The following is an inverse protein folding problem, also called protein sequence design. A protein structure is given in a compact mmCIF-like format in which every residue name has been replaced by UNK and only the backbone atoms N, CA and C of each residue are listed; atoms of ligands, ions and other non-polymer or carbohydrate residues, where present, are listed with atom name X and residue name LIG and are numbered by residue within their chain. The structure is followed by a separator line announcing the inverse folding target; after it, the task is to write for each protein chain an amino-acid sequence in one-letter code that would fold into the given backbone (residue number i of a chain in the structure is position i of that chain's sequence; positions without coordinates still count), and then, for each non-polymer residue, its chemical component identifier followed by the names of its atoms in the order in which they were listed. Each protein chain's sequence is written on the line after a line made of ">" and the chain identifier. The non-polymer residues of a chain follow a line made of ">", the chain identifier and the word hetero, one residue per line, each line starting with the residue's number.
data_IF_084405519977
#
_entry.id   IF_084405519977
#
_cell.length_a   1.000
_cell.length_b   1.000
_cell.length_c   1.000
_cell.angle_alpha   90.00
_cell.angle_beta   90.00
_cell.angle_gamma   90.00
#
_symmetry.space_group_name_H-M   'P 1'
#
loop_
_entity.id
_entity.type
_entity.pdbx_description
1 polymer ?
#
# COMPACT_ATOMS: atom_id res chain seq x y z
N UNK A 1 -54.48 -26.71 -35.71
CA UNK A 1 -52.87 -27.17 -35.44
C UNK A 1 -51.92 -25.85 -35.70
N UNK A 2 -52.02 -26.10 -37.00
CA UNK A 2 -50.65 -24.99 -37.77
C UNK A 2 -50.55 -23.45 -37.27
N UNK A 3 -52.04 -22.92 -36.95
CA UNK A 3 -51.58 -21.51 -36.78
C UNK A 3 -51.69 -21.44 -34.55
N UNK A 4 -52.30 -22.54 -34.39
CA UNK A 4 -51.43 -22.78 -32.46
C UNK A 4 -50.42 -22.40 -32.36
N UNK A 5 -49.34 -23.25 -33.16
CA UNK A 5 -47.92 -23.61 -33.40
C UNK A 5 -47.27 -22.08 -33.44
N UNK A 6 -48.05 -21.70 -34.51
CA UNK A 6 -47.36 -20.03 -34.92
C UNK A 6 -47.46 -19.13 -33.59
N UNK A 7 -48.52 -18.89 -32.93
CA UNK A 7 -48.04 -18.32 -31.84
C UNK A 7 -47.80 -18.86 -30.86
N UNK A 8 -47.35 -19.43 -30.52
CA UNK A 8 -46.70 -20.09 -29.60
C UNK A 8 -45.02 -19.88 -29.68
N UNK A 9 -44.62 -19.84 -31.07
CA UNK A 9 -43.74 -19.31 -31.52
C UNK A 9 -43.37 -18.08 -32.01
N UNK A 10 -44.11 -17.14 -32.00
CA UNK A 10 -44.00 -16.04 -32.24
C UNK A 10 -44.41 -15.43 -30.05
N UNK A 11 -45.00 -16.05 -29.37
CA UNK A 11 -44.92 -15.76 -28.18
C UNK A 11 -43.60 -16.15 -27.25
N UNK A 12 -42.77 -16.67 -27.97
CA UNK A 12 -41.35 -17.27 -27.22
C UNK A 12 -40.43 -16.40 -28.07
N UNK A 13 -41.15 -15.46 -29.13
CA UNK A 13 -39.75 -14.49 -29.69
C UNK A 13 -40.37 -13.82 -29.17
N UNK A 14 -41.15 -13.05 -28.93
CA UNK A 14 -41.49 -12.21 -27.95
C UNK A 14 -41.04 -11.90 -26.62
N UNK A 15 -40.97 -13.13 -26.06
CA UNK A 15 -40.44 -12.62 -24.67
C UNK A 15 -39.11 -13.11 -24.39
N UNK A 16 -38.19 -13.49 -25.71
CA UNK A 16 -36.60 -13.04 -26.05
C UNK A 16 -36.18 -11.93 -26.10
N UNK A 17 -36.91 -11.20 -26.22
CA UNK A 17 -36.10 -9.32 -26.61
C UNK A 17 -37.02 -8.79 -25.54
N UNK A 18 -36.85 -9.61 -24.38
CA UNK A 18 -36.99 -9.17 -22.69
C UNK A 18 -35.69 -9.26 -22.25
N UNK A 19 -34.77 -9.81 -22.82
CA UNK A 19 -33.60 -9.63 -22.45
C UNK A 19 -33.04 -8.13 -22.13
N UNK A 20 -33.45 -8.10 -20.59
CA UNK A 20 -33.09 -7.12 -19.62
C UNK A 20 -31.55 -6.55 -19.79
N UNK A 21 -31.29 -5.83 -20.75
CA UNK A 21 -30.05 -4.82 -20.92
C UNK A 21 -30.16 -3.67 -19.25
N UNK A 22 -29.70 -4.47 -18.59
CA UNK A 22 -29.07 -4.00 -17.12
C UNK A 22 -28.04 -2.85 -17.70
N UNK A 23 -28.90 -1.49 -17.30
CA UNK A 23 -28.09 -0.44 -18.04
C UNK A 23 -26.85 -0.35 -17.00
N UNK A 24 -25.57 -1.02 -17.02
CA UNK A 24 -24.49 -0.52 -16.46
C UNK A 24 -24.13 0.47 -16.00
N UNK A 25 -24.62 0.93 -14.65
CA UNK A 25 -24.20 2.51 -14.34
C UNK A 25 -22.29 2.43 -14.00
N UNK A 26 -21.95 3.66 -14.23
CA UNK A 26 -20.49 3.64 -13.85
C UNK A 26 -20.42 3.63 -12.45
N UNK A 27 -19.49 2.94 -11.90
CA UNK A 27 -18.88 2.84 -10.48
C UNK A 27 -17.98 4.59 -10.44
N UNK A 28 -18.86 5.09 -9.41
CA UNK A 28 -18.26 6.39 -9.22
C UNK A 28 -17.56 5.92 -7.39
N UNK A 29 -16.38 6.37 -7.86
CA UNK A 29 -15.54 6.46 -6.61
C UNK A 29 -15.04 7.30 -6.43
N UNK A 30 -14.68 8.29 -5.10
CA UNK A 30 -15.18 9.23 -4.66
C UNK A 30 -13.70 9.41 -3.80
N UNK A 31 -13.09 10.17 -3.57
CA UNK A 31 -12.16 10.59 -2.65
C UNK A 31 -12.26 9.88 -1.30
N UNK A 32 -13.38 10.44 -0.86
CA UNK A 32 -13.76 9.62 0.41
C UNK A 32 -13.45 8.27 0.75
N UNK A 33 -13.84 7.52 -0.41
CA UNK A 33 -13.33 5.84 -1.19
C UNK A 33 -12.18 5.55 -0.04
N UNK A 34 -11.47 5.97 -0.99
CA UNK A 34 -9.90 6.26 -1.05
C UNK A 34 -9.57 6.89 0.49
N UNK A 35 -10.22 7.74 1.35
CA UNK A 35 -9.93 7.81 2.57
C UNK A 35 -10.39 7.06 3.48
N UNK A 36 -11.58 5.86 2.98
CA UNK A 36 -11.88 5.15 3.87
C UNK A 36 -11.27 4.31 4.36
N UNK A 37 -10.42 4.11 3.16
CA UNK A 37 -9.63 2.58 3.30
C UNK A 37 -8.17 3.12 3.94
N UNK A 38 -7.34 4.14 3.69
CA UNK A 38 -6.45 4.48 4.49
C UNK A 38 -6.56 4.73 5.83
N UNK A 39 -7.53 5.21 6.18
CA UNK A 39 -8.45 5.04 7.44
C UNK A 39 -8.37 3.52 7.93
N UNK A 40 -8.69 2.72 7.24
CA UNK A 40 -8.99 1.31 7.51
C UNK A 40 -7.89 0.75 7.76
N UNK A 41 -6.91 1.01 7.43
CA UNK A 41 -5.48 0.80 7.12
C UNK A 41 -4.51 0.94 8.85
N UNK A 42 -5.10 2.34 8.87
CA UNK A 42 -4.23 2.97 10.17
C UNK A 42 -4.62 2.37 11.21
N UNK A 43 -6.33 2.27 11.17
CA UNK A 43 -7.05 1.74 12.65
C UNK A 43 -6.21 0.12 12.64
N UNK A 44 -6.02 -0.86 11.59
CA UNK A 44 -5.20 -2.16 11.53
C UNK A 44 -3.86 -1.94 12.10
N UNK A 45 -2.84 -1.22 12.00
CA UNK A 45 -2.03 -1.23 11.79
C UNK A 45 -1.46 -0.52 13.85
N UNK A 46 -2.49 0.05 13.91
CA UNK A 46 -2.72 0.80 15.35
C UNK A 46 -3.03 -0.85 16.26
N UNK A 47 -4.12 -1.32 15.66
CA UNK A 47 -4.19 -2.05 16.72
C UNK A 47 -3.23 -3.60 16.57
N UNK A 48 -2.68 -3.80 15.34
CA UNK A 48 -1.58 -4.73 15.24
C UNK A 48 0.06 -4.13 16.31
N UNK A 49 -0.16 -2.97 16.70
CA UNK A 49 1.05 -2.17 17.62
C UNK A 49 2.20 -1.91 16.14
N UNK A 50 1.78 -1.69 15.24
CA UNK A 50 3.01 -1.07 14.18
C UNK A 50 4.15 -0.03 14.67
N UNK A 51 5.01 -0.75 14.59
CA UNK A 51 6.42 0.62 15.22
C UNK A 51 6.40 1.45 13.99
N UNK A 52 6.42 3.15 14.02
CA UNK A 52 6.96 4.28 13.22
C UNK A 52 7.73 3.83 11.80
N UNK A 53 8.61 3.40 12.16
CA UNK A 53 9.39 2.84 11.00
C UNK A 53 8.83 1.88 10.05
N UNK A 54 8.43 0.93 10.79
CA UNK A 54 7.68 -0.21 9.32
C UNK A 54 6.09 0.20 9.55
N UNK A 55 5.18 1.16 9.64
CA UNK A 55 4.54 1.77 9.60
C UNK A 55 4.75 2.52 8.22
N UNK A 56 5.39 3.10 8.14
CA UNK A 56 6.24 4.07 7.40
C UNK A 56 6.45 3.16 5.67
N UNK A 57 7.01 1.86 5.48
CA UNK A 57 6.45 0.93 4.50
C UNK A 57 5.31 0.98 4.33
N UNK A 58 4.28 0.61 5.15
CA UNK A 58 3.07 0.22 5.03
C UNK A 58 2.42 0.93 4.57
N UNK A 59 2.48 2.60 4.66
CA UNK A 59 1.90 3.65 3.76
C UNK A 59 2.56 3.92 2.47
N UNK A 60 3.73 3.43 2.44
CA UNK A 60 4.60 3.82 1.21
C UNK A 60 4.26 2.69 -0.22
N UNK A 61 4.37 1.62 0.00
CA UNK A 61 4.10 0.70 -1.05
C UNK A 61 2.91 0.65 -1.92
N UNK A 62 1.69 0.52 -1.03
CA UNK A 62 0.50 0.67 -1.09
C UNK A 62 0.11 1.98 -2.39
N UNK A 63 0.35 3.29 -1.61
CA UNK A 63 0.20 4.13 -2.18
C UNK A 63 1.32 4.47 -3.51
N UNK A 64 2.10 4.26 -4.04
CA UNK A 64 3.13 3.83 -5.07
C UNK A 64 2.02 3.13 -5.87
N UNK A 65 1.48 2.38 -5.57
CA UNK A 65 1.00 1.23 -6.46
C UNK A 65 -0.37 2.01 -6.67
N UNK A 66 -1.21 2.65 -6.14
CA UNK A 66 -1.98 3.44 -6.03
C UNK A 66 -1.97 4.77 -7.51
N UNK A 67 -0.93 5.31 -6.89
CA UNK A 67 -0.29 6.55 -7.94
C UNK A 67 -0.04 6.43 -8.95
N UNK A 68 0.46 5.08 -9.33
CA UNK A 68 1.21 4.83 -10.74
C UNK A 68 0.12 4.34 -11.32
N UNK A 69 -1.01 3.96 -11.05
CA UNK A 69 -2.59 3.62 -11.65
C UNK A 69 -3.27 4.81 -12.11
N UNK A 70 -3.28 5.35 -11.12
CA UNK A 70 -3.80 6.90 -11.65
C UNK A 70 -3.11 8.20 -12.42
N UNK A 71 -1.65 7.88 -12.67
CA UNK A 71 -0.73 8.60 -13.08
C UNK A 71 -0.53 7.77 -14.82
N UNK A 72 -1.07 6.66 -14.96
CA UNK A 72 -1.50 5.90 -16.36
C UNK A 72 -2.54 6.67 -17.19
N UNK A 73 -3.45 7.10 -16.21
CA UNK A 73 -4.73 7.54 -16.53
C UNK A 73 -4.34 9.41 -16.92
N UNK A 74 -3.65 9.99 -16.63
CA UNK A 74 -3.45 11.66 -16.67
C UNK A 74 -2.18 12.06 -17.23
N UNK A 75 -2.25 12.66 -17.92
CA UNK A 75 -0.90 13.34 -18.55
C UNK A 75 -0.05 14.11 -18.01
N UNK A 76 -1.32 14.83 -16.98
CA UNK A 76 -0.19 15.99 -15.60
C UNK A 76 0.45 15.01 -14.67
N UNK A 77 0.12 13.92 -14.20
CA UNK A 77 1.20 12.98 -13.42
C UNK A 77 1.78 12.47 -13.83
N UNK A 78 3.44 12.33 -13.48
CA UNK A 78 4.57 12.01 -14.07
C UNK A 78 4.72 10.15 -13.51
N UNK A 79 4.91 9.21 -14.08
CA UNK A 79 5.29 8.15 -13.23
C UNK A 79 6.48 8.13 -12.76
N UNK A 80 6.40 7.43 -11.14
CA UNK A 80 7.87 7.25 -10.50
C UNK A 80 8.61 6.13 -10.94
N UNK A 81 8.50 5.07 -12.15
CA UNK A 81 9.16 5.16 -13.11
C UNK A 81 10.78 5.59 -13.23
N UNK A 82 11.57 4.98 -12.91
CA UNK A 82 13.24 5.38 -12.61
C UNK A 82 13.49 6.81 -11.90
N UNK A 83 12.20 7.12 -11.30
CA UNK A 83 12.43 8.20 -10.12
C UNK A 83 12.59 7.48 -8.89
N UNK A 84 12.40 6.35 -8.63
CA UNK A 84 12.35 5.63 -7.68
C UNK A 84 13.28 4.28 -8.14
N UNK A 85 14.21 3.97 -6.86
CA UNK A 85 15.14 2.78 -7.49
C UNK A 85 14.53 1.32 -7.73
N UNK A 86 14.63 0.93 -8.96
CA UNK A 86 14.13 -0.48 -9.62
C UNK A 86 12.80 -0.41 -9.85
N UNK A 87 12.66 0.50 -9.55
CA UNK A 87 10.92 0.33 -10.02
C UNK A 87 10.74 0.82 -11.76
N UNK A 88 10.68 -0.27 -12.27
CA UNK A 88 10.29 -0.13 -13.67
C UNK A 88 9.21 0.23 -14.38
N UNK A 89 8.62 0.41 -15.22
CA UNK A 89 7.07 0.37 -15.64
C UNK A 89 6.17 -0.42 -15.22
N UNK A 90 5.02 0.06 -14.41
CA UNK A 90 3.97 -0.51 -14.29
C UNK A 90 3.58 -1.65 -15.23
N UNK A 91 2.53 -2.81 -15.03
CA UNK A 91 1.95 -3.41 -16.42
C UNK A 91 0.67 -2.44 -16.68
N UNK A 92 0.62 -2.30 -18.18
CA UNK A 92 -0.51 -1.69 -18.34
C UNK A 92 -1.82 -1.96 -18.64
N UNK A 93 -3.16 -1.35 -18.63
CA UNK A 93 -4.44 -2.28 -18.68
C UNK A 93 -4.48 -2.38 -19.87
N UNK A 94 -5.45 -2.94 -20.41
CA UNK A 94 -6.07 -3.94 -21.46
C UNK A 94 -6.73 -2.46 -22.07
N UNK A 95 -6.04 -2.07 -23.05
CA UNK A 95 -7.19 -0.83 -23.38
C UNK A 95 -8.41 -1.21 -24.69
N UNK A 96 -8.58 -2.46 -24.56
CA UNK A 96 -9.89 -3.06 -25.16
C UNK A 96 -10.85 -2.86 -23.90
N UNK A 97 -10.53 -3.01 -23.03
CA UNK A 97 -11.36 -3.08 -21.85
C UNK A 97 -12.13 -1.84 -21.03
N UNK A 98 -13.14 -1.21 -20.94
CA UNK A 98 -13.21 -0.28 -19.70
C UNK A 98 -13.02 -0.56 -18.01
N UNK A 99 -11.75 0.37 -17.88
CA UNK A 99 -11.08 0.25 -16.63
C UNK A 99 -11.32 1.75 -16.08
N UNK A 100 -11.75 1.48 -15.10
CA UNK A 100 -12.36 2.21 -13.74
C UNK A 100 -10.64 2.36 -12.62
N UNK A 101 -10.17 3.32 -13.17
CA UNK A 101 -8.02 3.93 -12.57
C UNK A 101 -9.21 3.79 -11.30
N UNK A 102 -9.61 4.69 -10.75
CA UNK A 102 -9.72 5.12 -9.18
C UNK A 102 -9.86 3.89 -8.78
N UNK A 103 -11.29 3.17 -9.02
CA UNK A 103 -11.06 1.52 -8.54
C UNK A 103 -10.26 0.86 -8.59
N UNK A 104 -9.44 0.56 -9.68
CA UNK A 104 -8.35 -0.22 -9.84
C UNK A 104 -6.94 0.29 -9.00
N UNK A 105 -7.20 1.52 -8.67
CA UNK A 105 -6.00 1.70 -7.32
C UNK A 105 -6.73 1.72 -5.84
N UNK A 106 -7.69 2.01 -5.58
CA UNK A 106 -7.96 1.38 -4.51
C UNK A 106 -7.51 -0.13 -4.26
N UNK A 107 -8.12 -1.30 -5.73
CA UNK A 107 -8.40 -2.29 -5.19
C UNK A 107 -6.53 -2.63 -4.87
N UNK A 108 -5.91 -2.06 -5.53
CA UNK A 108 -4.16 -2.57 -5.87
C UNK A 108 -3.68 -1.99 -4.24
N UNK A 109 -4.41 -0.61 -3.49
CA UNK A 109 -3.72 -0.55 -2.29
C UNK A 109 -4.10 -1.23 -1.30
N UNK A 110 -5.76 -1.94 -1.17
CA UNK A 110 -5.99 -2.55 -0.45
C UNK A 110 -5.10 -3.90 -0.30
N UNK A 111 -5.45 -4.88 -1.66
CA UNK A 111 -4.30 -6.11 -1.79
C UNK A 111 -2.75 -5.99 -1.31
N UNK A 112 -2.12 -4.66 -1.76
CA UNK A 112 -0.74 -4.66 -1.07
C UNK A 112 -0.93 -4.23 0.18
N UNK A 113 -1.79 -3.80 1.11
CA UNK A 113 -1.59 -3.20 2.66
C UNK A 113 -2.28 -4.86 3.26
N UNK A 114 -2.99 -5.25 2.66
CA UNK A 114 -3.39 -6.77 3.61
C UNK A 114 -2.14 -7.68 3.68
N UNK A 115 -1.30 -7.76 3.16
CA UNK A 115 0.08 -8.34 2.68
C UNK A 115 1.02 -8.09 3.51
N UNK A 116 0.86 -6.60 4.09
CA UNK A 116 2.05 -5.81 5.12
C UNK A 116 1.54 -5.76 6.80
N UNK A 117 0.47 -6.36 7.17
CA UNK A 117 -0.07 -6.29 8.39
C UNK A 117 -0.86 -7.22 9.00
N UNK A 118 -0.78 -7.64 10.28
CA UNK A 118 -0.84 -8.79 10.71
C UNK A 118 -2.08 -9.49 10.65
N UNK A 119 -3.08 -9.09 10.74
CA UNK A 119 -4.54 -8.79 11.17
C UNK A 119 -5.10 -8.42 9.33
N UNK A 120 -4.58 -9.17 9.06
CA UNK A 120 -5.10 -9.54 7.18
C UNK A 120 -7.19 -9.54 6.83
N UNK A 121 -7.30 -9.59 8.06
CA UNK A 121 -8.55 -10.54 7.90
C UNK A 121 -9.55 -9.25 8.10
N UNK A 122 -9.66 -7.66 9.21
CA UNK A 122 -9.49 -6.60 9.08
C UNK A 122 -9.96 -5.96 7.54
N UNK A 123 -8.72 -6.37 6.49
CA UNK A 123 -8.81 -5.53 5.57
C UNK A 123 -9.65 -5.95 4.71
N UNK A 124 -9.76 -7.74 4.65
CA UNK A 124 -10.36 -8.27 3.48
C UNK A 124 -11.74 -8.30 4.03
N UNK A 125 -11.88 -7.86 5.46
CA UNK A 125 -13.63 -7.89 5.60
C UNK A 125 -13.87 -6.37 5.02
N UNK A 126 -13.45 -5.38 5.24
CA UNK A 126 -13.46 -4.25 4.53
C UNK A 126 -13.47 -3.87 3.35
N UNK A 127 -12.59 -5.02 2.49
CA UNK A 127 -12.37 -4.71 1.02
C UNK A 127 -13.83 -5.59 0.39
N UNK A 128 -14.17 -6.61 1.04
CA UNK A 128 -15.46 -7.88 0.64
C UNK A 128 -16.39 -6.88 0.73
N UNK A 129 -16.73 -5.77 1.65
CA UNK A 129 -17.92 -5.19 1.73
C UNK A 129 -17.80 -4.19 0.37
N UNK A 130 -17.00 -3.24 0.20
CA UNK A 130 -16.71 -2.56 -1.40
C UNK A 130 -17.38 -3.32 -2.25
N UNK A 131 -16.35 -4.63 -2.67
CA UNK A 131 -16.31 -4.64 -3.76
C UNK A 131 -18.11 -5.64 -3.58
N UNK A 132 -18.78 -6.35 -2.49
CA UNK A 132 -19.95 -6.11 -2.98
C UNK A 132 -20.72 -5.49 -3.73
N UNK A 133 -20.65 -4.03 -3.22
CA UNK A 133 -21.48 -2.50 -3.45
C UNK A 133 -20.97 -2.53 -5.03
N UNK A 134 -19.45 -2.60 -5.47
CA UNK A 134 -19.36 -1.80 -6.87
C UNK A 134 -19.87 -3.17 -7.46
N UNK A 135 -19.59 -4.63 -7.20
CA UNK A 135 -19.95 -5.72 -8.29
C UNK A 135 -21.41 -5.49 -8.32
N UNK A 136 -21.79 -4.86 -7.25
CA UNK A 136 -23.60 -4.93 -7.76
C UNK A 136 -23.87 -4.03 -8.51
N UNK A 137 -23.01 -3.08 -8.51
CA UNK A 137 -23.49 -1.94 -9.54
C UNK A 137 -23.20 -1.86 -10.83
N UNK A 138 -21.85 -2.26 -11.19
CA UNK A 138 -21.40 -2.36 -12.38
C UNK A 138 -20.40 -3.77 -12.59
N UNK A 139 -21.05 -5.24 -12.55
CA UNK A 139 -20.41 -6.19 -12.63
C UNK A 139 -19.01 -6.60 -13.41
N UNK A 140 -19.21 -5.82 -14.80
CA UNK A 140 -18.28 -6.06 -15.91
C UNK A 140 -16.94 -4.88 -15.48
N UNK A 141 -17.10 -3.55 -15.39
CA UNK A 141 -16.33 -2.54 -15.05
C UNK A 141 -15.68 -2.81 -13.59
N UNK A 142 -16.45 -3.46 -12.76
CA UNK A 142 -15.95 -4.11 -11.70
C UNK A 142 -14.52 -4.81 -12.18
N UNK A 143 -15.12 -6.49 -12.72
CA UNK A 143 -14.17 -7.45 -13.00
C UNK A 143 -12.92 -7.15 -13.88
N UNK A 144 -13.16 -6.03 -14.63
CA UNK A 144 -11.93 -5.49 -15.59
C UNK A 144 -11.25 -4.25 -14.63
N UNK A 145 -11.48 -3.52 -13.76
CA UNK A 145 -10.73 -2.84 -13.40
C UNK A 145 -9.88 -3.66 -11.88
N UNK A 146 -10.83 -4.67 -11.53
CA UNK A 146 -10.17 -5.45 -10.45
C UNK A 146 -9.20 -6.15 -10.98
N UNK A 147 -8.75 -7.25 -12.19
CA UNK A 147 -8.13 -7.49 -12.95
C UNK A 147 -6.91 -6.91 -12.96
N UNK A 148 -7.17 -5.79 -13.75
CA UNK A 148 -5.87 -4.31 -13.76
C UNK A 148 -5.45 -3.82 -12.34
N UNK A 149 -6.11 -3.66 -11.33
CA UNK A 149 -5.72 -3.00 -9.97
C UNK A 149 -4.89 -4.66 -9.59
N UNK A 150 -5.05 -5.68 -9.43
CA UNK A 150 -4.56 -6.64 -9.27
C UNK A 150 -3.16 -7.40 -9.74
N UNK A 151 -3.31 -6.56 -10.72
CA UNK A 151 -2.01 -7.08 -11.56
C UNK A 151 -1.16 -6.21 -11.27
N UNK A 152 -1.22 -4.57 -11.17
CA UNK A 152 -0.31 -3.69 -10.70
C UNK A 152 -0.03 -3.95 -9.34
N UNK A 153 -0.91 -4.38 -7.98
CA UNK A 153 -0.53 -5.04 -6.50
C UNK A 153 0.59 -6.38 -7.02
N UNK A 154 0.47 -6.76 -7.87
CA UNK A 154 1.41 -8.42 -7.63
C UNK A 154 2.79 -7.99 -8.45
N UNK A 155 2.66 -6.51 -9.09
CA UNK A 155 3.81 -6.03 -9.77
C UNK A 155 4.75 -5.62 -8.76
N UNK A 156 4.20 -4.41 -7.63
CA UNK A 156 4.71 -3.81 -6.74
C UNK A 156 4.89 -4.87 -5.88
N UNK A 157 4.33 -5.53 -5.29
CA UNK A 157 4.54 -6.70 -4.29
C UNK A 157 5.96 -7.50 -4.89
N UNK A 158 6.08 -7.71 -5.81
CA UNK A 158 7.20 -8.32 -6.43
C UNK A 158 8.15 -7.12 -6.04
N UNK A 159 8.65 -6.36 -6.91
CA UNK A 159 9.30 -4.99 -6.43
C UNK A 159 9.58 -4.64 -4.91
N UNK A 160 9.07 -4.78 -4.06
CA UNK A 160 8.36 -4.79 -2.44
C UNK A 160 9.39 -5.84 -2.14
N UNK A 161 8.77 -7.07 -2.13
CA UNK A 161 10.04 -8.11 -1.90
C UNK A 161 11.23 -7.96 -1.66
N UNK A 162 11.78 -7.81 -2.70
CA UNK A 162 13.59 -7.25 -2.76
C UNK A 162 14.10 -5.83 -2.30
N UNK A 163 13.17 -5.34 -1.16
CA UNK A 163 13.26 -4.16 -0.92
C UNK A 163 14.56 -4.85 0.55
N UNK A 164 15.02 -6.04 0.92
CA UNK A 164 15.96 -6.02 2.03
C UNK A 164 15.13 -6.64 3.21
N UNK A 165 13.57 -6.16 3.47
CA UNK A 165 12.84 -6.19 4.46
C UNK A 165 12.74 -7.31 5.16
N UNK A 166 12.72 -8.12 4.50
CA UNK A 166 12.48 -9.83 5.21
C UNK A 166 13.77 -10.54 5.47
N UNK A 167 15.34 -9.61 5.58
CA UNK A 167 16.55 -10.38 5.55
C UNK A 167 16.31 -9.52 6.83
N UNK A 168 16.33 -8.35 7.30
CA UNK A 168 16.61 -7.68 8.68
C UNK A 168 15.92 -8.43 9.12
N UNK A 169 14.59 -9.40 9.30
CA UNK A 169 14.10 -9.88 10.24
C UNK A 169 14.93 -10.78 11.00
N UNK A 170 15.88 -11.36 10.27
CA UNK A 170 16.80 -12.43 10.69
C UNK A 170 18.47 -12.18 11.11
N UNK A 171 18.42 -10.89 11.28
CA UNK A 171 19.96 -10.28 11.87
C UNK A 171 19.82 -9.89 13.26
N UNK A 172 20.78 -10.01 13.91
CA UNK A 172 20.88 -10.21 15.35
C UNK A 172 20.23 -8.64 15.89
N UNK A 173 19.46 -8.88 17.26
CA UNK A 173 19.12 -7.83 17.94
C UNK A 173 20.00 -6.62 18.17
N UNK A 174 19.50 -5.32 18.38
CA UNK A 174 20.16 -4.35 18.82
C UNK A 174 20.96 -5.01 20.56
N UNK A 175 22.11 -4.89 20.77
CA UNK A 175 22.91 -5.45 22.10
C UNK A 175 23.13 -4.16 22.92
N UNK A 176 22.01 -3.98 23.91
CA UNK A 176 22.06 -2.78 25.24
C UNK A 176 23.54 -2.98 26.08
N UNK A 177 24.71 -1.83 26.23
CA UNK A 177 25.78 -2.47 26.88
C UNK A 177 25.47 -0.89 27.89
N UNK A 178 25.02 -1.94 29.02
CA UNK A 178 24.86 -0.74 29.94
C UNK A 178 26.37 -0.79 30.93
N UNK A 179 27.02 -0.89 30.21
CA UNK A 179 28.36 -0.49 30.86
C UNK A 179 28.91 0.77 30.05
N UNK A 180 28.69 1.19 29.36
CA UNK A 180 29.00 2.12 28.32
C UNK A 180 27.43 3.61 28.22
N UNK A 181 28.05 3.94 29.32
CA UNK A 181 26.85 5.83 29.50
C UNK A 181 26.56 6.43 28.44
N UNK A 182 27.86 6.10 27.27
CA UNK A 182 28.14 6.98 25.70
C UNK A 182 26.85 6.38 24.92
N UNK A 183 26.69 5.36 25.49
CA UNK A 183 25.24 4.29 24.03
C UNK A 183 23.85 4.42 24.61
N UNK A 184 23.50 4.44 23.62
CA UNK A 184 21.95 3.93 24.10
C UNK A 184 21.26 3.24 24.69
N UNK A 185 20.60 3.72 25.53
CA UNK A 185 19.81 2.66 26.82
C UNK A 185 18.39 2.51 26.66
N UNK A 186 17.42 1.78 26.77
CA UNK A 186 16.18 1.95 26.45
C UNK A 186 15.95 2.46 28.24
N UNK A 187 14.76 3.14 27.66
CA UNK A 187 14.36 4.64 28.72
C UNK A 187 12.82 4.09 29.25
N UNK A 188 12.94 4.31 30.99
CA UNK A 188 11.03 4.28 31.54
C UNK A 188 10.14 4.80 30.76
N UNK A 189 8.33 4.29 30.52
CA UNK A 189 8.47 3.43 31.79
C UNK A 189 8.89 1.72 31.57
N UNK A 190 8.68 2.02 29.47
CA UNK A 190 8.72 0.50 29.01
C UNK A 190 9.73 -0.24 28.55
N UNK A 191 10.92 0.35 28.82
CA UNK A 191 12.37 -0.03 28.91
C UNK A 191 12.41 -0.78 27.45
N UNK A 192 11.58 -0.41 26.35
CA UNK A 192 11.16 -1.21 25.04
C UNK A 192 12.97 -1.32 24.42
N UNK A 193 13.22 -2.16 23.72
CA UNK A 193 14.40 -2.74 23.08
C UNK A 193 14.77 -1.87 21.86
N UNK A 194 16.06 -1.51 21.15
CA UNK A 194 15.86 -0.69 19.86
C UNK A 194 15.28 -1.21 18.88
N UNK A 195 14.78 0.08 18.56
CA UNK A 195 13.78 -0.65 16.98
C UNK A 195 14.48 -0.47 15.71
N UNK A 196 13.91 -2.19 14.68
CA UNK A 196 14.56 -1.60 13.22
C UNK A 196 16.10 -1.21 13.22
N UNK A 197 17.16 -1.78 14.00
CA UNK A 197 18.33 -1.55 13.84
C UNK A 197 19.15 -2.05 12.67
N UNK A 198 18.69 -2.78 11.82
CA UNK A 198 19.05 -2.92 10.61
C UNK A 198 18.26 -2.05 9.15
N UNK A 199 17.10 -1.03 9.86
CA UNK A 199 16.94 0.16 8.66
C UNK A 199 17.17 0.29 7.76
N UNK A 200 18.50 0.36 8.10
CA UNK A 200 19.03 1.17 7.03
C UNK A 200 19.80 0.26 5.81
N UNK A 201 19.86 -1.13 6.09
CA UNK A 201 19.80 -2.20 4.64
C UNK A 201 18.78 -2.34 3.89
N UNK A 202 17.64 -1.54 4.15
CA UNK A 202 16.28 -1.79 2.89
C UNK A 202 16.57 -0.42 2.17
N UNK A 203 16.43 -0.91 1.27
CA UNK A 203 16.17 -0.28 -0.14
C UNK A 203 15.79 0.92 0.36
N UNK A 204 16.18 2.02 0.23
CA UNK A 204 16.07 3.55 -0.12
C UNK A 204 15.53 3.93 -1.13
N UNK A 205 14.14 4.42 -1.48
CA UNK A 205 13.52 4.78 -2.71
C UNK A 205 14.66 5.59 -3.82
N UNK A 206 14.73 6.99 -3.13
CA UNK A 206 15.54 7.64 -3.91
C UNK A 206 16.91 7.55 -4.23
N UNK A 207 17.33 7.97 -2.48
CA UNK A 207 18.53 7.75 -1.53
C UNK A 207 19.53 7.21 -2.18
N UNK A 208 21.03 7.35 -2.47
CA UNK A 208 22.13 6.29 -3.23
C UNK A 208 22.15 5.43 -1.88
N UNK A 209 22.22 5.61 -0.44
CA UNK A 209 22.33 4.75 0.36
C UNK A 209 21.96 5.51 1.33
N UNK A 210 21.33 5.12 2.70
CA UNK A 210 21.05 5.32 4.32
C UNK A 210 22.25 6.21 4.90
N UNK A 211 23.22 6.51 3.80
CA UNK A 211 24.35 7.37 4.67
C UNK A 211 24.98 8.48 3.71
N UNK A 212 24.02 8.61 2.63
CA UNK A 212 24.00 9.69 2.10
C UNK A 212 23.97 11.20 2.16
N UNK A 213 23.56 11.38 3.33
CA UNK A 213 23.38 12.88 4.16
C UNK A 213 23.70 12.48 5.36
N UNK A 214 24.99 11.76 5.53
CA UNK A 214 25.02 11.58 6.92
C UNK A 214 25.63 12.88 7.32
N UNK A 215 25.21 13.14 8.45
CA UNK A 215 25.81 14.39 9.57
C UNK A 215 26.93 13.94 9.64
N UNK A 216 28.14 15.30 10.73
CA UNK A 216 29.02 14.77 11.45
C UNK A 216 28.75 13.95 12.47
N UNK A 217 29.50 13.52 13.22
CA UNK A 217 29.00 12.61 14.28
C UNK A 217 29.15 13.84 15.38
N UNK A 218 28.35 13.19 15.95
CA UNK A 218 28.42 14.05 17.35
C UNK A 218 29.29 14.36 18.27
N UNK A 219 29.60 15.24 19.22
CA UNK A 219 30.87 15.52 20.25
C UNK A 219 30.90 14.06 21.03
N UNK A 220 32.58 13.92 21.42
CA UNK A 220 32.67 12.85 21.96
C UNK A 220 31.94 12.95 23.36
N UNK A 221 31.10 11.57 23.51
CA UNK A 221 30.23 11.60 24.67
C UNK A 221 31.34 11.75 26.49
N UNK A 222 31.32 13.13 26.93
CA UNK A 222 31.80 13.16 28.17
C UNK A 222 30.84 14.23 29.32
N UNK A 223 30.60 13.66 30.42
CA UNK A 223 30.37 14.70 31.21
C UNK A 223 30.59 15.32 32.52
N UNK A 224 31.71 15.59 31.65
CA UNK A 224 32.62 17.02 32.17
C UNK A 224 31.96 18.18 31.59
N UNK A 225 31.66 19.48 32.32
CA UNK A 225 31.20 20.17 32.31
C UNK A 225 31.91 21.11 31.32
N UNK A 226 33.13 20.82 31.51
CA UNK A 226 33.79 21.78 30.18
C UNK A 226 33.98 21.45 28.76
N UNK A 227 33.42 19.98 28.32
CA UNK A 227 33.44 19.47 27.47
C UNK A 227 32.01 19.57 26.31
N UNK A 228 32.50 19.67 25.21
CA UNK A 228 31.73 20.23 24.13
C UNK A 228 30.33 19.51 24.25
N UNK A 229 30.61 18.09 24.43
CA UNK A 229 29.43 17.42 24.62
C UNK A 229 28.27 18.01 26.04
N UNK A 230 28.86 18.07 27.13
CA UNK A 230 28.19 18.99 27.99
C UNK A 230 27.35 19.93 27.81
N UNK A 231 28.35 20.95 27.11
CA UNK A 231 27.28 22.12 26.78
C UNK A 231 25.97 22.14 25.26
N UNK A 232 26.30 21.20 24.79
CA UNK A 232 25.45 21.00 23.53
C UNK A 232 24.16 20.27 24.50
N UNK A 233 24.68 19.17 25.57
CA UNK A 233 23.57 18.41 26.80
C UNK A 233 22.31 19.58 27.25
N UNK A 234 23.30 20.89 27.81
CA UNK A 234 22.82 21.76 28.83
C UNK A 234 21.75 22.55 27.91
N UNK A 235 22.13 22.52 26.32
CA UNK A 235 21.46 23.82 25.84
C UNK A 235 19.94 23.12 25.07
N UNK A 236 19.77 21.61 25.41
CA UNK A 236 18.61 21.25 24.89
C UNK A 236 17.79 20.93 26.40
#
# INVERSE_FOLDING_TARGET
>A
MRQFKFYILATIVVMGMFSCNKNEEPIQVTTDNFHSVIDKVVEVMIHDIFSPPVASRVFAYPNIAAYEILAQNDTSYFSLKNQIKHLGAIPKPNLSKRINYPLAAIIAHLDLSRQLIFSENKIKAHRDSLYRVWEAKNPTEFKESKAYGLKVAAYVSDWMNKDNYAQTRTMPKFSVDSEDEGRWQPTPPSYMDGLEPHWNKIRSFVLDSAAQFKPIPPPKFSMNKNSDFYKELVEV
#
